data_IF_269898881627
#
_entry.id   IF_269898881627
#
_cell.length_a   1.000
_cell.length_b   1.000
_cell.length_c   1.000
_cell.angle_alpha   90.00
_cell.angle_beta   90.00
_cell.angle_gamma   90.00
#
_symmetry.space_group_name_H-M   'P 1'
#
loop_
_entity.id
_entity.type
_entity.pdbx_description
1 polymer ?
#
# COMPACT_ATOMS: atom_id res chain seq x y z
N UNK A 1 -19.37 -14.15 -26.14
CA UNK A 1 -19.35 -12.68 -25.86
C UNK A 1 -18.41 -12.90 -24.66
N UNK A 2 -17.22 -12.10 -24.83
CA UNK A 2 -17.05 -10.44 -23.71
C UNK A 2 -15.69 -10.77 -23.98
N UNK A 3 -15.23 -9.52 -24.95
CA UNK A 3 -13.61 -8.73 -25.33
C UNK A 3 -13.58 -8.02 -24.06
N UNK A 4 -11.83 -7.51 -23.60
CA UNK A 4 -11.50 -7.15 -23.18
C UNK A 4 -11.03 -7.47 -21.65
N UNK A 5 -10.07 -8.08 -21.37
CA UNK A 5 -9.19 -8.12 -20.72
C UNK A 5 -7.87 -7.01 -20.76
N UNK A 6 -8.39 -6.05 -21.07
CA UNK A 6 -7.74 -4.39 -20.98
C UNK A 6 -6.52 -4.51 -19.81
N UNK A 7 -5.29 -4.95 -20.42
CA UNK A 7 -4.21 -5.27 -19.84
C UNK A 7 -3.78 -4.68 -18.53
N UNK A 8 -4.33 -5.50 -17.48
CA UNK A 8 -4.12 -4.93 -16.06
C UNK A 8 -2.68 -5.26 -16.02
N UNK A 9 -2.10 -4.16 -15.43
CA UNK A 9 -0.53 -3.93 -15.07
C UNK A 9 -0.12 -4.40 -13.79
N UNK A 10 1.11 -4.93 -13.62
CA UNK A 10 1.55 -4.94 -12.26
C UNK A 10 0.83 -3.85 -11.47
N UNK A 11 0.69 -4.29 -10.25
CA UNK A 11 0.32 -3.07 -9.55
C UNK A 11 -1.12 -2.51 -9.88
N UNK A 12 -1.95 -2.47 -10.76
CA UNK A 12 -3.34 -2.39 -10.74
C UNK A 12 -3.99 -3.04 -9.91
N UNK A 13 -4.73 -2.44 -9.41
CA UNK A 13 -5.70 -3.40 -8.11
C UNK A 13 -7.06 -3.55 -8.47
N UNK A 14 -8.18 -4.31 -8.17
CA UNK A 14 -9.51 -4.37 -8.31
C UNK A 14 -10.24 -3.92 -6.57
N UNK A 15 -11.06 -3.06 -7.00
CA UNK A 15 -11.79 -2.47 -5.61
C UNK A 15 -12.61 -3.77 -4.74
N UNK A 16 -12.20 -3.68 -3.94
CA UNK A 16 -12.97 -5.20 -3.16
C UNK A 16 -14.38 -4.97 -2.93
N UNK A 17 -15.03 -3.85 -2.75
CA UNK A 17 -16.87 -3.56 -2.66
C UNK A 17 -17.20 -3.14 -4.41
N UNK A 18 -16.44 -2.77 -5.14
CA UNK A 18 -17.32 -2.68 -6.65
C UNK A 18 -16.66 -3.66 -7.73
N UNK A 19 -16.01 -4.06 -7.84
CA UNK A 19 -14.83 -5.01 -8.80
C UNK A 19 -14.19 -4.12 -9.52
N UNK A 20 -14.15 -2.59 -9.27
CA UNK A 20 -13.54 -1.88 -10.36
C UNK A 20 -12.13 -1.49 -10.40
N UNK A 21 -11.79 -2.17 -11.58
CA UNK A 21 -10.34 -1.73 -11.66
C UNK A 21 -9.63 -0.81 -11.66
N UNK A 22 -8.70 -0.12 -10.91
CA UNK A 22 -8.34 1.21 -10.60
C UNK A 22 -6.61 1.03 -10.93
N UNK A 23 -6.01 2.09 -11.47
CA UNK A 23 -4.66 2.22 -11.86
C UNK A 23 -3.55 2.32 -10.08
N UNK A 24 -2.30 1.64 -10.53
CA UNK A 24 -1.58 1.12 -9.23
C UNK A 24 -1.70 2.70 -8.73
N UNK A 25 -1.26 3.54 -9.33
CA UNK A 25 -1.21 5.02 -8.53
C UNK A 25 -2.44 5.79 -7.66
N UNK A 26 -3.55 4.80 -7.65
CA UNK A 26 -4.97 5.45 -7.80
C UNK A 26 -4.87 4.78 -5.48
N UNK A 27 -4.82 5.49 -4.72
CA UNK A 27 -5.32 4.85 -3.07
C UNK A 27 -6.62 4.85 -2.60
N UNK A 28 -7.79 5.33 -4.06
CA UNK A 28 -9.29 5.57 -3.59
C UNK A 28 -9.19 4.95 -5.12
N UNK A 29 -10.84 3.83 -4.92
CA UNK A 29 -11.63 3.61 -6.00
C UNK A 29 -12.04 4.95 -6.77
N UNK A 30 -12.01 4.82 -8.19
CA UNK A 30 -12.27 5.53 -8.88
C UNK A 30 -13.53 5.33 -9.22
N UNK A 31 -14.34 4.50 -8.85
CA UNK A 31 -16.27 4.44 -9.26
C UNK A 31 -16.40 4.53 -7.52
N UNK A 32 -16.18 4.35 -6.32
CA UNK A 32 -17.30 4.28 -5.30
C UNK A 32 -16.06 4.79 -4.35
N UNK A 33 -14.81 5.55 -4.48
CA UNK A 33 -14.06 5.80 -3.20
C UNK A 33 -13.24 5.16 -2.77
N UNK A 34 -13.76 3.77 -2.10
CA UNK A 34 -13.16 2.92 -0.89
C UNK A 34 -11.54 2.84 -1.43
N UNK A 35 -11.20 3.32 -0.15
CA UNK A 35 -9.62 2.92 -0.36
C UNK A 35 -9.37 1.38 -0.41
N UNK A 36 -7.95 1.38 -1.28
CA UNK A 36 -6.98 0.58 -1.67
C UNK A 36 -6.99 -0.52 -0.63
N UNK A 37 -7.28 -1.36 -0.82
CA UNK A 37 -6.94 -2.92 0.33
C UNK A 37 -5.12 -2.96 0.71
N UNK A 38 -4.61 -2.76 1.86
CA UNK A 38 -3.30 -2.89 1.98
C UNK A 38 -2.77 -4.27 1.66
N UNK A 39 -3.24 -4.54 0.99
CA UNK A 39 -2.78 -6.78 1.07
C UNK A 39 -1.77 -7.00 -0.04
N UNK A 40 -0.88 -6.08 -0.65
CA UNK A 40 -0.07 -6.42 -1.69
C UNK A 40 0.60 -5.74 -2.36
N UNK A 41 0.62 -4.34 -1.88
CA UNK A 41 1.51 -3.37 -1.89
C UNK A 41 3.08 -3.48 -2.05
N UNK A 42 3.79 -4.57 -2.34
CA UNK A 42 4.85 -4.49 -2.89
C UNK A 42 5.64 -3.19 -3.60
N UNK A 43 5.86 -2.29 -3.91
CA UNK A 43 6.70 -1.18 -4.85
C UNK A 43 7.09 -2.50 -5.88
N UNK A 44 7.01 -2.18 -6.96
CA UNK A 44 8.10 -2.71 -8.10
C UNK A 44 9.58 -1.99 -7.86
N UNK A 45 10.03 -2.69 -7.29
CA UNK A 45 11.84 -2.10 -7.03
C UNK A 45 12.61 -2.93 -5.48
N UNK A 46 11.41 -3.57 -4.98
CA UNK A 46 12.44 -4.15 -4.04
C UNK A 46 12.26 -6.01 -4.36
N UNK A 47 13.00 -5.90 -5.38
CA UNK A 47 13.43 -7.34 -5.47
C UNK A 47 14.73 -7.67 -4.36
N UNK A 48 14.06 -8.63 -3.18
CA UNK A 48 14.46 -9.47 -2.44
C UNK A 48 13.65 -10.35 -1.73
N UNK A 49 13.74 -11.11 -1.57
CA UNK A 49 12.47 -11.89 -0.81
C UNK A 49 13.28 -11.78 0.38
N UNK A 50 12.31 -11.19 1.17
CA UNK A 50 12.06 -11.19 2.63
C UNK A 50 10.81 -10.68 2.97
N UNK A 51 9.55 -11.50 3.84
CA UNK A 51 9.02 -10.91 4.54
C UNK A 51 9.72 -10.52 5.61
N UNK A 52 9.89 -9.00 5.80
CA UNK A 52 10.59 -8.67 6.96
C UNK A 52 9.35 -7.92 7.00
N UNK A 53 8.52 -8.64 8.19
CA UNK A 53 8.01 -7.91 9.12
C UNK A 53 9.13 -6.89 9.97
N UNK A 54 8.50 -5.61 9.34
CA UNK A 54 9.06 -4.40 10.31
C UNK A 54 10.43 -4.68 11.03
N UNK A 55 11.49 -4.57 11.10
CA UNK A 55 12.37 -4.55 11.82
C UNK A 55 11.87 -4.65 13.58
N UNK A 56 12.79 -5.92 13.74
CA UNK A 56 12.42 -5.61 15.00
C UNK A 56 12.71 -4.56 16.24
N UNK A 57 11.68 -3.40 16.23
CA UNK A 57 11.61 -2.33 16.98
C UNK A 57 11.53 -1.32 16.20
N UNK A 58 11.03 -1.57 14.56
CA UNK A 58 10.60 -0.21 14.00
C UNK A 58 8.87 -0.73 14.22
N UNK A 59 8.43 0.88 14.17
CA UNK A 59 7.45 1.17 14.39
C UNK A 59 6.46 2.02 13.71
N UNK A 60 5.13 2.22 13.25
CA UNK A 60 4.15 2.18 12.80
C UNK A 60 3.79 3.83 13.46
N UNK A 61 3.54 5.00 12.98
CA UNK A 61 2.89 6.20 13.57
C UNK A 61 1.61 6.11 13.25
N UNK A 62 0.42 6.91 14.11
CA UNK A 62 -0.83 6.63 14.22
C UNK A 62 -0.92 7.83 12.97
N UNK A 63 -0.29 8.29 11.93
CA UNK A 63 -0.40 8.91 10.60
C UNK A 63 0.03 8.02 9.84
N UNK A 64 0.26 6.91 9.63
CA UNK A 64 0.78 5.66 9.11
C UNK A 64 2.04 5.50 9.09
N UNK A 65 3.20 6.70 8.53
CA UNK A 65 4.57 6.97 8.74
C UNK A 65 5.04 5.75 9.52
N UNK A 66 6.18 4.96 8.22
CA UNK A 66 6.86 4.01 9.32
C UNK A 66 8.23 4.55 9.74
N UNK A 67 8.61 4.34 11.00
CA UNK A 67 9.94 4.95 11.49
C UNK A 67 10.93 3.77 12.28
N UNK A 68 11.74 3.99 11.93
CA UNK A 68 13.23 2.90 12.26
C UNK A 68 13.12 2.72 13.77
N UNK A 69 13.58 1.84 14.44
CA UNK A 69 13.47 1.45 15.67
C UNK A 69 14.22 2.47 16.41
N UNK A 70 15.60 3.35 16.00
CA UNK A 70 15.78 4.09 17.03
C UNK A 70 15.69 5.49 17.55
N UNK A 71 14.39 5.91 16.86
CA UNK A 71 13.47 6.95 16.66
C UNK A 71 12.33 6.71 17.65
N UNK A 72 12.54 8.34 19.06
CA UNK A 72 12.02 8.48 19.79
C UNK A 72 10.64 9.15 19.07
N UNK A 73 10.62 9.96 18.17
CA UNK A 73 9.20 10.31 17.21
C UNK A 73 9.56 10.46 15.96
N UNK A 74 8.35 10.43 15.47
CA UNK A 74 7.66 10.30 13.96
C UNK A 74 8.57 10.95 13.24
N UNK A 75 9.31 10.62 12.07
CA UNK A 75 9.86 11.77 11.31
C UNK A 75 8.84 12.48 10.29
N UNK A 76 7.79 12.03 10.14
CA UNK A 76 6.57 12.70 9.29
C UNK A 76 6.10 14.33 10.33
N UNK A 77 5.59 13.32 11.45
CA UNK A 77 4.62 14.46 12.29
C UNK A 77 5.27 14.54 13.81
N UNK A 78 6.20 14.18 13.86
CA UNK A 78 6.49 15.00 15.59
C UNK A 78 6.13 13.92 16.69
N UNK A 79 5.48 13.06 16.55
CA UNK A 79 4.77 12.13 17.26
C UNK A 79 5.65 11.20 17.81
N UNK A 80 5.51 11.04 19.38
CA UNK A 80 5.97 9.66 20.29
C UNK A 80 5.73 8.51 19.53
N UNK A 81 6.28 7.44 19.88
CA UNK A 81 6.38 6.29 19.53
C UNK A 81 5.02 5.62 20.46
#
# INVERSE_FOLDING_TARGET
GQLLRMNKKPGDWNCESCKYLNFSRREMCQRCGDPRPASTYTPPGSGSGRVISVLRGDWYCTCGYHNFASRANCLKCGASK
#
